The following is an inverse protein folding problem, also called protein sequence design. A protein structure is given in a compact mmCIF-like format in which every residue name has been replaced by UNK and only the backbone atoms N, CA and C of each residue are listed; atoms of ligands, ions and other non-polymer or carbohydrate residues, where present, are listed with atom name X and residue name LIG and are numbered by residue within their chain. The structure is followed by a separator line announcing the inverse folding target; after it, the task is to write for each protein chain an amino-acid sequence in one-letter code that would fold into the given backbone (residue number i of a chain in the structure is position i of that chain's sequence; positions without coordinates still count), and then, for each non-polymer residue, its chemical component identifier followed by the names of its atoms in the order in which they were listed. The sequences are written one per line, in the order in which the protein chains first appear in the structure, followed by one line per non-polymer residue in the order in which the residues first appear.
data_IF_797523117685
#
_entry.id   IF_797523117685
#
_cell.length_a   1.000
_cell.length_b   1.000
_cell.length_c   1.000
_cell.angle_alpha   90.00
_cell.angle_beta   90.00
_cell.angle_gamma   90.00
#
_symmetry.space_group_name_H-M   'P 1'
#
loop_
_entity.id
_entity.type
_entity.pdbx_description
1 polymer ?
#
# COMPACT_ATOMS: atom_id res chain seq x y z
N UNK A 1 -2.35 -47.88 66.77
CA UNK A 1 -2.27 -46.53 65.81
C UNK A 1 -1.28 -46.60 64.28
N UNK A 2 -1.85 -46.95 63.96
CA UNK A 2 -1.12 -47.33 62.79
C UNK A 2 -1.27 -46.04 61.34
N UNK A 3 0.32 -45.81 61.51
CA UNK A 3 0.19 -44.54 60.19
C UNK A 3 -0.20 -45.00 58.62
N UNK A 4 -0.77 -44.41 57.76
CA UNK A 4 -1.12 -44.79 56.24
C UNK A 4 -0.65 -43.65 55.53
N UNK A 5 0.74 -43.80 54.84
CA UNK A 5 1.10 -43.23 53.70
C UNK A 5 0.29 -43.27 52.73
N UNK A 6 -0.64 -42.08 51.93
CA UNK A 6 -1.02 -41.90 50.98
C UNK A 6 -0.34 -40.90 49.81
N UNK A 7 -0.15 -42.43 49.04
CA UNK A 7 0.02 -41.59 47.49
C UNK A 7 -0.71 -41.01 46.78
N UNK A 8 -0.70 -39.68 46.42
CA UNK A 8 -0.98 -38.82 45.26
C UNK A 8 -0.92 -39.11 44.04
N UNK A 9 -1.31 -40.27 43.22
CA UNK A 9 -1.13 -40.20 41.52
C UNK A 9 -1.53 -39.01 41.16
N UNK A 10 -0.96 -37.98 40.50
CA UNK A 10 -1.47 -36.92 39.68
C UNK A 10 -1.54 -37.62 37.88
N UNK A 11 -3.22 -37.38 37.47
CA UNK A 11 -3.39 -37.68 36.51
C UNK A 11 -3.72 -36.79 35.07
N UNK A 12 -2.86 -35.98 34.62
CA UNK A 12 -3.05 -35.12 33.64
C UNK A 12 -3.83 -35.96 32.20
N UNK A 13 -4.74 -35.59 32.52
CA UNK A 13 -5.53 -35.40 31.00
C UNK A 13 -5.22 -34.81 29.81
N UNK A 14 -4.49 -34.97 29.11
CA UNK A 14 -4.09 -34.36 27.21
C UNK A 14 -5.18 -35.12 26.34
N UNK A 15 -5.70 -33.63 26.30
CA UNK A 15 -6.49 -33.38 25.16
C UNK A 15 -6.29 -33.50 23.47
N UNK A 16 -6.38 -34.77 23.18
CA UNK A 16 -6.29 -34.66 21.25
C UNK A 16 -7.05 -34.06 20.87
N UNK A 17 -6.86 -32.28 20.48
CA UNK A 17 -7.98 -31.33 19.27
C UNK A 17 -7.22 -32.84 17.67
N UNK A 18 -8.71 -33.60 17.13
CA UNK A 18 -8.28 -33.63 16.03
C UNK A 18 -9.26 -32.56 15.26
N UNK A 19 -8.03 -31.95 14.18
CA UNK A 19 -8.89 -31.00 13.01
C UNK A 19 -8.81 -31.84 12.00
N UNK A 20 -9.86 -32.11 11.30
CA UNK A 20 -9.97 -32.67 10.05
C UNK A 20 -10.14 -31.55 9.00
N UNK A 21 -9.52 -31.81 7.88
CA UNK A 21 -9.14 -31.23 6.76
C UNK A 21 -10.53 -30.75 5.98
N UNK A 22 -10.89 -29.48 6.38
CA UNK A 22 -11.86 -29.04 5.55
C UNK A 22 -11.58 -27.97 4.54
N UNK A 23 -12.02 -28.32 3.29
CA UNK A 23 -11.57 -27.46 2.06
C UNK A 23 -11.94 -26.19 2.18
N UNK A 24 -11.08 -24.91 2.02
CA UNK A 24 -11.43 -23.70 2.07
C UNK A 24 -12.42 -22.90 1.68
N UNK A 25 -13.34 -22.20 2.09
CA UNK A 25 -14.04 -21.66 1.04
C UNK A 25 -13.74 -20.81 0.38
N UNK A 26 -14.20 -20.09 -0.43
CA UNK A 26 -13.73 -18.84 -1.75
C UNK A 26 -13.95 -17.79 -0.60
N UNK A 27 -12.71 -16.94 -0.05
CA UNK A 27 -12.47 -15.62 0.48
C UNK A 27 -12.90 -14.90 -0.31
N UNK A 28 -13.90 -14.01 0.30
CA UNK A 28 -14.53 -12.59 -0.73
C UNK A 28 -13.29 -12.15 -0.12
N UNK A 29 -12.42 -11.57 -1.07
CA UNK A 29 -11.64 -10.17 -0.71
C UNK A 29 -12.24 -9.21 0.43
N UNK A 30 -11.64 -9.21 2.00
CA UNK A 30 -11.87 -8.19 2.13
C UNK A 30 -11.10 -6.81 2.13
N UNK A 31 -11.95 -5.92 1.90
CA UNK A 31 -10.87 -4.80 1.71
C UNK A 31 -10.51 -4.29 2.61
N UNK A 32 -8.91 -4.50 2.62
CA UNK A 32 -8.17 -3.91 3.62
C UNK A 32 -7.68 -2.49 3.56
N UNK A 33 -7.77 -1.80 4.72
CA UNK A 33 -7.72 -0.36 4.97
C UNK A 33 -6.50 0.73 4.89
N UNK A 34 -5.05 -0.51 4.32
CA UNK A 34 -3.92 0.13 3.80
C UNK A 34 -3.62 -0.26 2.63
N UNK A 35 -3.19 0.56 1.87
CA UNK A 35 -3.32 0.59 0.20
C UNK A 35 -3.71 -0.14 -0.81
N UNK A 36 -4.46 -0.67 -0.56
CA UNK A 36 -5.17 -1.52 -1.60
C UNK A 36 -5.86 -0.09 -2.95
N UNK A 37 -4.93 0.34 -3.41
CA UNK A 37 -5.01 1.36 -4.38
C UNK A 37 -4.82 0.31 -5.51
N UNK A 38 -6.26 -0.50 -5.77
CA UNK A 38 -6.28 -0.68 -7.59
C UNK A 38 -7.78 -0.40 -8.09
N UNK A 39 -7.99 -0.40 -9.07
CA UNK A 39 -8.98 -0.75 -10.00
C UNK A 39 -10.43 0.03 -9.88
N UNK A 40 -10.77 -0.14 -11.60
CA UNK A 40 -11.94 0.08 -11.77
C UNK A 40 -13.36 0.61 -10.68
N UNK A 41 -13.09 0.29 -9.61
CA UNK A 41 -14.26 0.23 -8.55
C UNK A 41 -13.39 1.31 -7.29
N UNK A 42 -12.43 1.69 -7.48
CA UNK A 42 -12.12 2.56 -6.54
C UNK A 42 -12.78 3.91 -6.18
N UNK A 43 -13.41 3.93 -4.82
CA UNK A 43 -14.07 5.52 -4.60
C UNK A 43 -14.05 6.71 -5.00
N UNK A 44 -12.97 6.68 -5.48
CA UNK A 44 -12.55 8.33 -6.57
C UNK A 44 -13.15 7.69 -7.87
N UNK A 45 -13.46 7.03 -8.38
CA UNK A 45 -13.97 6.67 -9.83
C UNK A 45 -15.61 6.45 -9.83
N UNK A 46 -16.47 6.56 -8.95
CA UNK A 46 -17.50 6.67 -8.60
C UNK A 46 -18.13 7.92 -9.44
N UNK A 47 -19.14 7.19 -9.82
CA UNK A 47 -20.21 8.61 -10.60
C UNK A 47 -20.69 9.36 -9.80
N UNK A 48 -20.99 10.62 -10.52
CA UNK A 48 -21.99 11.36 -9.65
C UNK A 48 -23.53 10.68 -9.75
N UNK A 49 -23.97 9.54 -10.63
CA UNK A 49 -25.05 8.80 -10.36
C UNK A 49 -25.09 7.97 -9.82
N UNK A 50 -24.23 7.48 -9.10
CA UNK A 50 -23.84 6.23 -7.85
C UNK A 50 -22.69 6.13 -7.19
N UNK A 51 -23.07 7.53 -6.53
CA UNK A 51 -22.03 8.41 -5.43
C UNK A 51 -22.05 7.15 -4.38
N UNK A 52 -20.63 7.40 -3.41
CA UNK A 52 -20.37 6.51 -2.25
C UNK A 52 -21.01 6.48 -1.42
N UNK A 53 -22.20 6.29 -0.47
CA UNK A 53 -22.97 7.01 0.58
C UNK A 53 -22.04 7.25 1.32
N UNK A 54 -22.18 7.91 2.32
CA UNK A 54 -21.95 7.82 3.70
C UNK A 54 -22.66 6.86 5.03
N UNK A 55 -21.73 6.42 5.86
CA UNK A 55 -21.46 5.08 6.34
C UNK A 55 -22.90 5.60 7.08
N UNK A 56 -23.66 4.70 6.90
CA UNK A 56 -24.93 4.12 8.00
C UNK A 56 -25.24 4.26 9.40
N UNK A 57 -23.70 3.90 9.96
CA UNK A 57 -23.07 4.36 11.40
C UNK A 57 -21.82 4.70 11.20
N UNK A 58 -21.06 5.52 12.38
CA UNK A 58 -19.74 5.95 12.29
C UNK A 58 -19.44 5.17 13.56
N UNK A 59 -18.49 4.50 13.31
CA UNK A 59 -17.66 3.64 14.53
C UNK A 59 -17.53 4.95 15.79
N UNK A 60 -17.58 4.38 17.07
CA UNK A 60 -17.12 4.68 17.94
C UNK A 60 -15.46 5.56 18.06
N UNK A 61 -15.66 6.85 18.98
CA UNK A 61 -14.28 7.52 18.90
C UNK A 61 -13.39 6.83 18.91
N UNK A 62 -12.94 5.63 18.92
CA UNK A 62 -11.38 5.45 19.19
C UNK A 62 -12.14 3.80 18.47
N UNK A 63 -12.88 3.35 17.92
CA UNK A 63 -12.66 2.39 17.48
C UNK A 63 -11.77 3.11 15.85
N UNK A 64 -11.12 1.66 15.48
CA UNK A 64 -10.57 1.68 13.99
C UNK A 64 -11.23 2.53 13.13
N UNK A 65 -10.32 2.53 11.94
CA UNK A 65 -10.96 2.66 10.37
C UNK A 65 -12.22 1.69 10.35
N UNK A 66 -13.14 1.86 9.99
CA UNK A 66 -14.08 0.64 9.06
C UNK A 66 -13.70 1.05 7.74
N UNK A 67 -14.17 -0.19 6.77
CA UNK A 67 -14.16 0.20 5.06
C UNK A 67 -14.65 1.10 4.42
N UNK A 68 -15.96 1.37 5.31
CA UNK A 68 -16.92 2.00 4.93
C UNK A 68 -17.02 4.13 4.65
N UNK A 69 -16.06 4.03 6.16
CA UNK A 69 -15.58 4.97 6.33
C UNK A 69 -14.73 5.74 5.46
N UNK A 70 -13.78 4.88 5.27
CA UNK A 70 -12.62 4.96 4.17
C UNK A 70 -12.79 5.12 3.05
N UNK A 71 -13.87 4.42 2.52
CA UNK A 71 -14.52 4.64 1.00
C UNK A 71 -15.28 5.88 0.60
N UNK A 72 -15.66 6.51 1.85
CA UNK A 72 -16.55 7.61 1.82
C UNK A 72 -15.61 8.76 2.35
N UNK A 73 -14.50 8.94 2.82
CA UNK A 73 -13.61 9.79 2.56
C UNK A 73 -12.53 9.68 1.61
N UNK A 74 -12.55 8.86 1.15
CA UNK A 74 -11.66 8.77 -0.51
C UNK A 74 -12.81 9.66 -1.65
N UNK A 75 -13.99 9.21 -1.12
CA UNK A 75 -14.89 9.85 -2.42
C UNK A 75 -15.04 11.17 -1.94
N UNK A 76 -15.00 11.87 -0.72
CA UNK A 76 -15.10 13.20 -0.64
C UNK A 76 -13.85 13.93 -1.07
N UNK A 77 -12.42 13.39 -1.25
CA UNK A 77 -11.81 14.02 -1.65
C UNK A 77 -12.06 13.88 -3.49
N UNK A 78 -12.12 13.29 -4.04
CA UNK A 78 -12.67 13.21 -5.26
C UNK A 78 -13.65 14.04 -5.96
N UNK A 79 -13.98 14.94 -4.88
CA UNK A 79 -15.31 15.82 -5.14
C UNK A 79 -14.41 17.14 -4.69
N UNK A 80 -13.34 17.14 -4.11
CA UNK A 80 -12.62 18.29 -3.85
C UNK A 80 -12.73 19.01 -5.22
N UNK A 81 -12.42 20.07 -5.42
CA UNK A 81 -11.51 20.92 -6.55
C UNK A 81 -9.94 20.66 -6.79
N UNK A 82 -9.59 20.71 -5.86
CA UNK A 82 -8.26 20.32 -5.91
C UNK A 82 -7.89 18.82 -6.62
N UNK A 83 -8.67 18.18 -6.44
CA UNK A 83 -8.55 16.76 -7.55
C UNK A 83 -8.62 16.39 -8.95
N UNK A 84 -9.40 17.34 -8.80
CA UNK A 84 -9.60 17.78 -10.69
C UNK A 84 -8.60 18.06 -11.26
N UNK A 85 -8.01 17.57 -12.47
CA UNK A 85 -7.24 17.40 -13.54
C UNK A 85 -6.04 16.92 -12.88
N UNK A 86 -5.61 15.96 -11.84
CA UNK A 86 -4.85 15.39 -11.37
C UNK A 86 -4.36 13.70 -11.93
N UNK A 87 -3.64 13.76 -11.72
CA UNK A 87 -3.20 12.01 -12.49
C UNK A 87 -2.48 11.16 -11.26
N UNK A 88 -2.89 9.98 -11.66
CA UNK A 88 -2.39 8.40 -11.36
C UNK A 88 -1.28 8.08 -11.63
N UNK A 89 -0.79 7.04 -11.66
CA UNK A 89 1.02 6.49 -11.67
C UNK A 89 0.79 5.93 -13.44
N UNK A 90 -0.20 5.32 -13.58
CA UNK A 90 -0.60 5.13 -15.00
C UNK A 90 -1.10 5.75 -15.91
N UNK A 91 -1.38 6.95 -15.25
CA UNK A 91 -1.93 8.63 -16.35
C UNK A 91 -2.96 8.56 -16.25
N UNK A 92 -4.02 7.64 -15.49
CA UNK A 92 -5.49 7.00 -15.21
C UNK A 92 -5.86 9.08 -14.75
N UNK A 93 -6.90 9.70 -15.23
CA UNK A 93 -7.60 10.95 -14.02
C UNK A 93 -7.42 10.57 -12.56
N UNK A 94 -6.88 11.29 -11.73
CA UNK A 94 -7.39 11.61 -10.19
C UNK A 94 -5.97 11.43 -9.55
N UNK A 95 -5.26 11.78 -8.86
CA UNK A 95 -4.48 11.66 -7.67
C UNK A 95 -4.30 10.34 -7.35
N UNK A 96 -3.14 9.43 -7.62
CA UNK A 96 -2.89 8.46 -7.06
C UNK A 96 -2.85 7.96 -5.54
N UNK A 97 -3.76 7.93 -4.85
CA UNK A 97 -4.58 7.02 -3.35
C UNK A 97 -3.36 6.42 -3.07
N UNK A 98 -3.05 6.96 -1.97
CA UNK A 98 -1.49 6.11 -1.20
C UNK A 98 -2.16 5.39 0.33
N UNK A 99 -2.81 6.47 1.32
CA UNK A 99 -2.93 5.89 2.35
C UNK A 99 -4.42 6.65 3.08
N UNK A 100 -4.74 6.54 4.26
CA UNK A 100 -6.06 6.92 4.84
C UNK A 100 -5.63 6.56 6.26
N UNK A 101 -5.68 7.79 7.33
CA UNK A 101 -5.16 7.24 8.82
C UNK A 101 -6.38 8.49 9.52
N UNK A 102 -6.61 7.89 9.93
CA UNK A 102 -7.31 8.10 11.34
C UNK A 102 -6.53 9.29 12.21
N UNK A 103 -7.51 10.23 11.90
CA UNK A 103 -6.61 11.39 13.24
C UNK A 103 -6.72 11.06 15.09
N UNK A 104 -6.27 11.44 15.66
CA UNK A 104 -6.19 10.59 16.92
C UNK A 104 -7.46 11.71 17.73
N UNK A 105 -8.51 11.46 18.05
CA UNK A 105 -9.64 12.10 18.48
C UNK A 105 -9.17 13.20 19.61
N UNK A 106 -8.10 12.99 20.22
CA UNK A 106 -7.57 13.56 21.69
C UNK A 106 -7.18 15.09 20.95
N UNK A 107 -6.92 15.17 19.73
CA UNK A 107 -6.81 16.70 18.54
C UNK A 107 -7.81 17.26 18.36
N UNK A 108 -8.95 17.14 18.70
CA UNK A 108 -9.89 17.60 18.56
C UNK A 108 -10.84 17.81 19.91
N UNK A 109 -11.72 18.94 20.18
CA UNK A 109 -12.48 18.87 21.47
C UNK A 109 -13.78 18.79 20.94
N UNK A 110 -14.45 19.06 19.41
CA UNK A 110 -15.95 18.93 18.67
C UNK A 110 -16.42 17.09 18.77
N UNK A 111 -14.80 16.07 19.21
CA UNK A 111 -15.59 15.08 19.24
C UNK A 111 -15.72 14.23 17.38
N UNK A 112 -14.80 15.07 16.59
CA UNK A 112 -15.57 14.79 15.43
C UNK A 112 -14.52 13.68 14.69
N UNK A 113 -14.96 12.63 13.89
CA UNK A 113 -13.99 11.31 13.05
C UNK A 113 -13.24 12.42 12.30
N UNK A 114 -11.73 12.58 12.29
CA UNK A 114 -11.63 13.05 11.31
C UNK A 114 -10.33 11.88 10.67
N UNK A 115 -9.90 12.33 9.29
CA UNK A 115 -9.28 11.39 8.28
C UNK A 115 -8.08 12.42 8.07
N UNK A 116 -6.93 11.81 8.20
CA UNK A 116 -5.81 12.22 7.09
C UNK A 116 -5.73 11.35 5.79
N UNK A 117 -5.67 12.13 4.72
CA UNK A 117 -5.33 11.17 3.35
C UNK A 117 -4.09 11.42 2.59
N UNK A 118 -3.79 11.13 2.32
CA UNK A 118 -2.14 11.32 1.13
C UNK A 118 -2.55 10.54 -0.19
N UNK A 119 -2.05 11.74 -1.41
CA UNK A 119 -2.75 11.93 -2.34
C UNK A 119 -1.40 11.92 -3.47
N UNK A 120 -0.97 11.23 -4.11
CA UNK A 120 0.33 11.51 -5.24
C UNK A 120 -0.19 11.85 -6.49
N UNK A 121 -0.14 13.53 -7.18
CA UNK A 121 -0.01 13.95 -8.43
C UNK A 121 0.78 13.50 -9.60
N UNK A 122 0.85 12.66 -10.16
CA UNK A 122 1.84 12.42 -11.02
C UNK A 122 1.87 13.57 -12.22
N UNK A 123 0.89 14.58 -12.41
CA UNK A 123 0.94 15.64 -12.99
C UNK A 123 2.29 16.76 -12.66
N UNK A 124 1.83 17.22 -11.24
CA UNK A 124 3.01 17.80 -10.98
C UNK A 124 4.23 17.50 -9.97
N UNK A 125 4.38 16.08 -9.81
CA UNK A 125 4.97 15.46 -9.24
C UNK A 125 4.65 16.00 -7.27
N UNK A 126 3.97 16.23 -7.20
CA UNK A 126 3.44 16.78 -5.38
C UNK A 126 2.61 15.72 -4.61
N UNK A 127 2.81 15.51 -3.23
CA UNK A 127 2.29 14.78 -2.55
C UNK A 127 1.02 15.92 -2.10
N UNK A 128 -0.11 15.66 -2.54
CA UNK A 128 -1.53 16.27 -1.48
C UNK A 128 -1.85 15.54 -0.47
N UNK A 129 -1.83 16.32 0.76
CA UNK A 129 -2.65 15.45 1.92
C UNK A 129 -3.70 16.50 2.37
N UNK A 130 -4.78 16.06 2.75
CA UNK A 130 -6.23 16.08 3.00
C UNK A 130 -6.22 16.03 4.23
N UNK A 131 -7.43 16.82 4.78
CA UNK A 131 -8.01 16.57 6.23
C UNK A 131 -9.15 16.45 5.88
N UNK A 132 -10.10 15.46 6.09
CA UNK A 132 -11.53 15.35 6.03
C UNK A 132 -12.29 14.60 7.04
N UNK A 133 -13.28 15.37 7.84
CA UNK A 133 -14.11 15.83 8.72
C UNK A 133 -15.32 14.48 8.04
N UNK A 134 -15.21 13.01 8.77
CA UNK A 134 -16.30 12.12 8.39
C UNK A 134 -17.45 12.71 8.79
N UNK A 135 -17.08 13.05 9.81
CA UNK A 135 -19.08 13.47 10.45
C UNK A 135 -19.72 14.73 10.15
N UNK A 136 -18.99 15.53 9.54
CA UNK A 136 -19.50 16.64 8.97
C UNK A 136 -19.35 16.37 7.38
N UNK A 137 -18.69 15.35 6.61
CA UNK A 137 -18.98 14.95 5.42
C UNK A 137 -17.96 16.18 4.43
N UNK A 138 -16.86 16.82 4.86
CA UNK A 138 -16.16 17.69 3.97
C UNK A 138 -14.90 17.44 4.48
N UNK A 139 -14.14 18.12 2.79
CA UNK A 139 -12.67 18.17 3.10
C UNK A 139 -12.55 19.64 4.02
N UNK A 140 -11.82 19.26 4.83
CA UNK A 140 -11.31 20.78 6.19
C UNK A 140 -10.14 21.35 5.19
N UNK A 141 -9.51 20.50 4.91
CA UNK A 141 -7.81 21.23 3.94
C UNK A 141 -7.36 19.99 3.25
N UNK A 142 -6.53 20.82 2.23
CA UNK A 142 -5.80 19.98 1.65
C UNK A 142 -4.25 21.05 1.52
N UNK A 143 -3.57 20.27 1.82
CA UNK A 143 -1.92 20.60 1.51
C UNK A 143 -0.98 20.21 0.83
N UNK A 144 -0.30 20.77 -0.48
CA UNK A 144 0.43 20.15 -1.12
C UNK A 144 2.34 20.42 -0.75
N UNK A 145 2.82 19.30 -1.21
CA UNK A 145 4.34 19.29 -0.92
C UNK A 145 4.81 18.74 -1.69
N UNK A 146 6.10 18.84 -2.30
CA UNK A 146 6.85 17.93 -2.63
C UNK A 146 8.35 17.90 -2.00
N UNK A 147 9.04 16.56 -1.93
CA UNK A 147 10.34 16.04 -1.44
C UNK A 147 9.86 15.49 -0.62
N UNK A 148 8.40 14.88 -0.22
CA UNK A 148 8.01 14.04 0.63
C UNK A 148 7.93 13.06 0.00
N UNK A 149 8.13 11.49 0.34
CA UNK A 149 8.14 10.18 -0.21
C UNK A 149 7.84 9.35 0.62
N UNK A 150 6.13 9.30 0.56
CA UNK A 150 5.53 8.08 1.53
C UNK A 150 6.16 6.55 0.63
N UNK A 151 5.33 4.81 1.66
CA UNK A 151 5.75 4.41 1.35
C UNK A 151 4.72 4.11 -0.32
N UNK A 152 5.47 3.17 -1.13
CA UNK A 152 4.40 2.56 -2.21
C UNK A 152 3.28 2.11 -2.01
N UNK A 153 2.52 2.12 -2.79
CA UNK A 153 1.00 1.28 -3.04
C UNK A 153 1.67 0.34 -3.48
N UNK A 154 1.10 -1.00 -3.70
CA UNK A 154 0.40 -2.14 -4.33
C UNK A 154 1.07 -2.29 -5.61
N UNK A 155 0.24 -1.18 -6.25
CA UNK A 155 0.05 -1.13 -7.96
C UNK A 155 1.04 0.15 -8.02
N UNK A 156 2.10 0.92 -7.42
CA UNK A 156 2.94 1.39 -8.27
C UNK A 156 4.35 0.29 -8.13
N UNK A 157 4.23 -0.81 -7.09
CA UNK A 157 5.04 -1.72 -6.70
C UNK A 157 5.31 -2.54 -8.18
N UNK A 158 4.08 -2.65 -8.48
CA UNK A 158 4.04 -3.62 -9.37
C UNK A 158 4.43 -3.09 -10.29
N UNK A 159 3.14 -2.18 -11.02
CA UNK A 159 4.33 -1.02 -12.13
C UNK A 159 5.59 -0.77 -12.51
N UNK A 160 6.23 -0.18 -11.24
CA UNK A 160 7.68 -0.77 -10.74
C UNK A 160 8.48 -1.68 -11.38
N UNK A 161 7.86 -2.85 -11.07
CA UNK A 161 8.53 -4.11 -11.35
C UNK A 161 8.28 -4.42 -13.35
N UNK A 162 7.29 -3.84 -13.04
CA UNK A 162 6.96 -4.27 -14.62
C UNK A 162 7.80 -3.35 -15.78
N UNK A 163 8.35 -2.30 -15.38
CA UNK A 163 9.45 -1.13 -16.04
C UNK A 163 10.62 -1.77 -15.90
N UNK A 164 10.74 -2.31 -14.39
CA UNK A 164 12.29 -2.78 -14.56
C UNK A 164 12.18 -3.65 -15.56
N UNK A 165 11.54 -4.70 -15.27
CA UNK A 165 11.16 -6.38 -16.27
C UNK A 165 11.48 -5.67 -17.66
N UNK A 166 11.11 -4.63 -18.45
CA UNK A 166 11.08 -4.28 -19.73
C UNK A 166 12.24 -3.59 -20.14
N UNK A 167 12.89 -2.78 -18.98
CA UNK A 167 14.54 -2.11 -19.21
C UNK A 167 15.17 -3.26 -19.85
N UNK A 168 16.35 -2.94 -20.48
CA UNK A 168 17.61 -3.72 -20.69
C UNK A 168 18.56 -3.62 -19.38
N UNK A 169 18.26 -2.69 -18.37
CA UNK A 169 19.55 -3.02 -17.24
C UNK A 169 18.98 -3.91 -16.13
N UNK A 170 17.88 -4.62 -16.96
CA UNK A 170 17.22 -5.89 -15.70
C UNK A 170 18.28 -7.23 -16.60
N UNK A 171 18.90 -7.20 -17.67
CA UNK A 171 19.55 -8.21 -17.67
C UNK A 171 19.88 -8.90 -16.91
N UNK A 172 21.05 -8.70 -15.90
CA UNK A 172 21.30 -9.24 -14.39
C UNK A 172 20.68 -10.13 -13.87
N UNK A 173 19.68 -9.33 -13.30
CA UNK A 173 18.76 -9.85 -12.88
C UNK A 173 17.80 -11.19 -13.68
N UNK A 174 17.58 -11.03 -14.60
CA UNK A 174 17.07 -11.84 -15.64
C UNK A 174 18.06 -13.49 -15.46
N UNK A 175 19.02 -12.96 -15.87
CA UNK A 175 20.24 -14.24 -15.43
C UNK A 175 20.35 -14.74 -14.23
N UNK A 176 20.43 -13.82 -13.14
CA UNK A 176 20.31 -14.52 -11.57
C UNK A 176 19.31 -15.30 -11.66
N UNK A 177 17.77 -15.20 -11.72
CA UNK A 177 16.69 -15.56 -11.80
C UNK A 177 16.74 -16.96 -12.86
N UNK A 178 17.41 -17.09 -14.04
CA UNK A 178 17.44 -18.04 -14.80
C UNK A 178 18.64 -18.95 -13.96
N UNK A 179 19.72 -18.80 -13.57
CA UNK A 179 20.40 -19.15 -12.70
C UNK A 179 20.46 -19.97 -11.71
N UNK A 180 19.22 -19.37 -10.95
CA UNK A 180 18.38 -19.75 -9.16
C UNK A 180 17.22 -20.91 -10.00
N UNK A 181 16.58 -20.50 -10.88
CA UNK A 181 15.10 -21.45 -11.24
C UNK A 181 15.18 -22.50 -12.78
N UNK A 182 16.24 -22.41 -13.16
CA UNK A 182 16.35 -22.53 -14.61
C UNK A 182 15.48 -22.02 -15.53
N UNK A 183 14.50 -20.85 -15.62
CA UNK A 183 13.43 -20.25 -16.25
C UNK A 183 13.69 -18.80 -16.27
N UNK A 184 12.98 -18.44 -17.21
CA UNK A 184 13.03 -16.79 -17.86
C UNK A 184 12.33 -16.06 -16.83
N UNK A 185 12.72 -15.26 -16.04
CA UNK A 185 12.21 -14.15 -15.56
C UNK A 185 11.07 -13.17 -16.75
N UNK A 186 10.33 -13.09 -16.66
CA UNK A 186 9.21 -12.57 -17.73
C UNK A 186 8.22 -12.04 -16.57
N UNK A 187 7.50 -12.15 -15.23
CA UNK A 187 6.50 -12.17 -14.94
C UNK A 187 7.14 -11.85 -13.06
N UNK A 188 6.53 -10.46 -12.61
CA UNK A 188 6.70 -10.01 -11.24
C UNK A 188 6.36 -11.27 -10.66
N UNK A 189 4.98 -11.46 -10.68
CA UNK A 189 4.35 -12.89 -10.03
C UNK A 189 5.43 -13.89 -9.95
N UNK A 190 6.42 -13.93 -10.91
CA UNK A 190 7.44 -15.28 -10.20
C UNK A 190 8.69 -15.21 -9.16
N UNK A 191 8.14 -14.35 -8.62
CA UNK A 191 9.15 -13.69 -7.22
C UNK A 191 7.63 -13.18 -6.43
N UNK A 192 8.72 -13.23 -5.26
CA UNK A 192 8.54 -12.45 -3.76
C UNK A 192 9.09 -11.07 -4.23
N UNK A 193 8.29 -9.66 -3.85
CA UNK A 193 8.80 -8.73 -4.16
C UNK A 193 8.10 -7.82 -3.25
N UNK A 194 9.25 -6.42 -2.84
CA UNK A 194 8.39 -5.51 -2.54
C UNK A 194 9.24 -3.98 -3.05
N UNK A 195 8.98 -2.64 -2.52
CA UNK A 195 9.45 -1.98 -3.31
C UNK A 195 9.59 -0.60 -1.94
N UNK A 196 10.34 0.11 -1.89
CA UNK A 196 10.53 1.28 -1.03
C UNK A 196 10.88 2.42 -1.51
N UNK A 197 10.25 4.17 -1.58
CA UNK A 197 10.48 4.61 -2.09
C UNK A 197 11.69 5.35 -2.16
N UNK A 198 12.38 5.79 -3.02
CA UNK A 198 14.00 6.19 -3.11
C UNK A 198 13.89 7.69 -3.16
N UNK A 199 15.18 8.55 -1.93
CA UNK A 199 15.36 9.76 -2.43
C UNK A 199 16.86 9.57 -2.83
N UNK A 200 17.18 10.53 -4.22
CA UNK A 200 18.67 10.88 -4.35
C UNK A 200 19.68 11.34 -3.36
N UNK A 201 20.37 10.57 -2.78
CA UNK A 201 21.85 11.55 -1.94
C UNK A 201 22.75 12.13 -2.96
N UNK A 202 23.57 13.40 -3.08
CA UNK A 202 24.53 13.68 -3.80
C UNK A 202 25.68 12.91 -4.48
N UNK A 203 25.63 11.78 -4.32
CA UNK A 203 26.61 10.44 -4.89
C UNK A 203 25.78 9.73 -5.94
N UNK A 204 24.00 9.82 -6.02
CA UNK A 204 23.70 8.70 -6.74
C UNK A 204 23.28 9.27 -7.90
N UNK A 205 24.15 9.36 -9.15
CA UNK A 205 24.65 9.93 -10.29
C UNK A 205 23.21 9.26 -11.11
N UNK A 206 22.75 9.62 -12.07
CA UNK A 206 21.64 9.02 -12.55
C UNK A 206 20.64 9.43 -12.18
N UNK A 207 20.22 9.48 -10.71
CA UNK A 207 19.05 9.69 -10.31
C UNK A 207 18.48 10.74 -9.32
N UNK A 208 19.20 11.86 -9.79
CA UNK A 208 19.26 13.14 -9.36
C UNK A 208 18.01 14.10 -9.08
N UNK A 209 16.82 13.39 -9.61
CA UNK A 209 15.18 14.02 -9.50
C UNK A 209 14.49 12.82 -8.44
N UNK A 210 14.83 12.13 -7.77
CA UNK A 210 14.46 11.10 -7.27
C UNK A 210 14.52 11.81 -5.67
N UNK A 211 13.53 11.62 -4.85
CA UNK A 211 12.64 12.44 -3.93
C UNK A 211 11.96 13.99 -3.91
N UNK A 212 11.65 14.60 -5.22
CA UNK A 212 11.13 15.82 -6.15
C UNK A 212 10.06 14.49 -7.19
N UNK A 213 10.83 13.99 -8.18
CA UNK A 213 10.12 12.46 -8.82
C UNK A 213 9.44 11.45 -7.85
N UNK A 214 8.63 10.72 -8.12
CA UNK A 214 8.19 9.47 -7.69
C UNK A 214 9.30 7.98 -8.11
N UNK A 215 9.99 8.12 -7.36
CA UNK A 215 11.43 6.65 -7.26
C UNK A 215 11.13 6.00 -6.08
N UNK A 216 11.41 4.29 -6.95
CA UNK A 216 10.79 3.52 -5.56
C UNK A 216 12.35 2.70 -6.50
N UNK A 217 13.08 1.88 -5.08
CA UNK A 217 13.64 0.90 -5.28
C UNK A 217 13.59 -0.64 -5.07
N UNK A 218 13.46 -1.61 -5.70
CA UNK A 218 13.04 -2.65 -5.40
C UNK A 218 13.60 -3.63 -4.41
N UNK A 219 12.91 -4.78 -4.11
CA UNK A 219 13.79 -5.73 -3.54
C UNK A 219 13.01 -7.09 -4.03
N UNK A 220 13.79 -8.32 -4.64
CA UNK A 220 12.75 -9.32 -5.48
C UNK A 220 13.73 -10.64 -5.01
N UNK A 221 12.96 -11.32 -4.83
CA UNK A 221 12.93 -12.81 -4.05
C UNK A 221 12.71 -14.14 -5.31
N UNK A 222 13.26 -14.74 -5.60
CA UNK A 222 13.55 -16.26 -6.44
C UNK A 222 12.52 -17.30 -5.53
N UNK A 223 11.72 -17.69 -5.79
CA UNK A 223 11.08 -19.12 -5.26
C UNK A 223 11.99 -19.24 -4.21
N UNK A 224 13.33 -19.66 -4.75
CA UNK A 224 14.27 -20.56 -3.75
C UNK A 224 15.14 -20.23 -2.30
N UNK A 225 14.27 -18.63 -2.37
CA UNK A 225 14.65 -17.81 -1.20
C UNK A 225 15.44 -16.85 -1.39
N UNK A 226 16.42 -17.19 -2.80
CA UNK A 226 17.38 -16.40 -3.07
C UNK A 226 16.83 -14.86 -3.28
N UNK A 227 17.60 -13.67 -2.87
CA UNK A 227 17.47 -12.41 -3.43
C UNK A 227 17.90 -11.98 -4.72
N UNK A 228 17.62 -11.37 -5.62
CA UNK A 228 17.76 -10.83 -6.87
C UNK A 228 18.97 -9.55 -6.11
N UNK A 229 19.02 -9.11 -7.20
CA UNK A 229 20.64 -8.03 -7.16
C UNK A 229 19.63 -6.95 -8.02
N UNK A 230 18.83 -6.18 -7.18
CA UNK A 230 17.86 -5.38 -7.70
C UNK A 230 18.61 -3.63 -7.17
N UNK A 231 19.39 -3.70 -6.05
CA UNK A 231 19.66 -2.91 -5.53
C UNK A 231 20.38 -1.73 -6.13
N UNK A 232 21.25 -1.87 -7.53
CA UNK A 232 22.18 -1.11 -8.31
C UNK A 232 20.60 0.16 -8.85
N UNK A 233 19.47 -0.58 -9.23
CA UNK A 233 18.14 -0.30 -10.26
C UNK A 233 17.63 0.70 -9.29
N UNK A 234 17.22 1.77 -9.72
CA UNK A 234 15.77 2.50 -9.49
C UNK A 234 14.99 3.31 -10.57
N UNK A 235 14.06 3.10 -9.92
CA UNK A 235 12.69 3.15 -11.10
C UNK A 235 11.72 4.52 -10.88
N UNK A 236 12.09 5.30 -11.58
CA UNK A 236 11.39 6.91 -11.38
C UNK A 236 9.94 6.60 -12.19
N UNK A 237 8.85 6.32 -11.32
CA UNK A 237 7.73 6.77 -11.72
C UNK A 237 7.02 7.18 -12.16
N UNK A 238 7.47 8.51 -11.95
CA UNK A 238 7.29 10.01 -12.86
C UNK A 238 7.40 10.03 -13.96
N UNK A 239 8.40 9.69 -14.43
CA UNK A 239 9.54 9.53 -15.77
C UNK A 239 8.98 8.40 -16.59
N UNK A 240 8.21 7.05 -15.87
CA UNK A 240 8.71 5.74 -16.46
C UNK A 240 9.85 5.51 -17.18
N UNK A 241 10.99 5.22 -16.14
CA UNK A 241 12.08 4.76 -16.40
C UNK A 241 12.82 4.53 -15.62
N UNK A 242 13.92 3.61 -16.01
CA UNK A 242 14.99 2.30 -15.33
C UNK A 242 16.18 3.50 -15.32
N UNK A 243 16.77 3.41 -14.39
CA UNK A 243 18.40 4.60 -14.13
C UNK A 243 19.07 3.17 -12.96
N UNK A 244 20.12 3.04 -13.47
CA UNK A 244 21.40 2.39 -12.80
C UNK A 244 21.86 3.54 -11.55
N UNK A 245 22.20 3.10 -10.49
CA UNK A 245 22.86 4.43 -9.24
C UNK A 245 24.24 3.69 -9.36
N UNK A 246 25.49 4.23 -9.26
CA UNK A 246 26.23 4.21 -8.71
C UNK A 246 27.06 4.87 -7.78
#
# INVERSE_FOLDING_TARGET
MAAVAGVVAVVTQTSVLHAEPGTPAPETPVPTIAAESTSEDAPEQASAAAPVPAPAVTAATYDPPTVDEVAYVRYLVSQDPSYAGTASVDGGAGAQYLSADLADPSLSADGDRRYTLFYFDYVTDQLQHYVVNLTAGTVESVTEGAGVQPAPTDQETLLAFQLLLADPLSQGIKDEFLAATGEELTDPAQTTFAAHAYTAGPADLGAETCGVQRCLQLMAQAPDGRYLTTTPLVVNLSAQTVTSVK
#
